data_IF_779587840357
#
_entry.id   IF_779587840357
#
_cell.length_a   1.000
_cell.length_b   1.000
_cell.length_c   1.000
_cell.angle_alpha   90.00
_cell.angle_beta   90.00
_cell.angle_gamma   90.00
#
_symmetry.space_group_name_H-M   'P 1'
#
loop_
_entity.id
_entity.type
_entity.pdbx_description
1 polymer ?
#
# COMPACT_ATOMS: atom_id res chain seq x y z
N UNK A 1 20.05 -27.99 25.47
CA UNK A 1 18.68 -28.13 24.88
C UNK A 1 18.48 -26.86 24.20
N UNK A 2 18.70 -25.84 24.70
CA UNK A 2 18.51 -24.15 24.37
C UNK A 2 19.18 -24.10 23.32
N UNK A 3 20.42 -24.41 23.19
CA UNK A 3 21.34 -23.69 22.53
C UNK A 3 20.85 -23.86 20.74
N UNK A 4 20.60 -25.32 20.97
CA UNK A 4 20.44 -26.32 19.23
C UNK A 4 19.13 -25.94 19.30
N UNK A 5 17.94 -25.56 19.79
CA UNK A 5 16.55 -24.99 19.52
C UNK A 5 16.80 -23.37 19.04
N UNK A 6 17.50 -22.59 19.21
CA UNK A 6 18.05 -20.95 18.42
C UNK A 6 18.73 -21.37 17.31
N UNK A 7 19.43 -22.61 17.25
CA UNK A 7 20.24 -22.71 16.16
C UNK A 7 19.38 -23.36 14.91
N UNK A 8 17.91 -23.84 15.48
CA UNK A 8 17.01 -24.53 14.28
C UNK A 8 15.75 -23.76 13.97
N UNK A 9 15.94 -22.25 15.08
CA UNK A 9 15.00 -21.27 14.47
C UNK A 9 15.77 -20.61 13.33
N UNK A 10 17.46 -19.68 13.65
CA UNK A 10 18.27 -19.35 12.81
C UNK A 10 17.87 -19.98 11.49
N UNK A 11 18.32 -21.34 11.62
CA UNK A 11 18.40 -22.00 10.35
C UNK A 11 17.29 -22.13 9.88
N UNK A 12 15.92 -21.99 9.91
CA UNK A 12 14.52 -21.81 9.46
C UNK A 12 14.37 -20.72 9.04
N UNK A 13 14.60 -18.99 9.42
CA UNK A 13 14.72 -17.78 8.88
C UNK A 13 15.82 -17.90 7.79
N UNK A 14 16.88 -18.85 8.04
CA UNK A 14 18.12 -18.14 6.83
C UNK A 14 17.54 -19.03 5.48
N UNK A 15 16.57 -20.46 5.67
CA UNK A 15 16.26 -21.52 4.58
C UNK A 15 14.94 -19.89 4.08
N UNK A 16 14.21 -19.49 4.94
CA UNK A 16 13.22 -18.43 4.67
C UNK A 16 13.46 -17.29 3.80
N UNK A 17 14.90 -16.96 4.09
CA UNK A 17 15.25 -16.08 3.27
C UNK A 17 15.91 -16.40 1.90
N UNK A 18 16.33 -17.38 1.72
CA UNK A 18 16.64 -17.50 0.20
C UNK A 18 15.65 -18.33 -0.34
N UNK A 19 14.90 -18.69 0.18
CA UNK A 19 13.52 -18.67 -0.81
C UNK A 19 12.60 -18.02 -1.43
N UNK A 20 13.24 -16.54 -0.54
CA UNK A 20 12.65 -15.55 -0.82
C UNK A 20 13.29 -14.98 -1.92
N UNK A 21 14.57 -14.59 -2.04
CA UNK A 21 15.79 -14.55 -2.44
C UNK A 21 16.09 -14.90 -3.76
N UNK A 22 15.38 -16.33 -4.17
CA UNK A 22 15.36 -17.40 -5.36
C UNK A 22 14.10 -17.20 -6.17
N UNK A 23 13.11 -16.75 -5.14
CA UNK A 23 11.53 -16.08 -5.90
C UNK A 23 11.78 -14.77 -6.86
N UNK A 24 12.39 -13.85 -5.86
CA UNK A 24 12.48 -12.92 -6.75
C UNK A 24 14.18 -12.89 -7.76
N UNK A 25 14.69 -13.48 -7.83
CA UNK A 25 16.08 -13.78 -8.84
C UNK A 25 15.47 -14.41 -9.94
N UNK A 26 14.34 -15.19 -10.23
CA UNK A 26 13.46 -15.79 -11.42
C UNK A 26 12.99 -14.95 -11.95
N UNK A 27 13.07 -13.44 -12.06
CA UNK A 27 12.40 -12.40 -12.63
C UNK A 27 13.43 -12.16 -13.85
N UNK A 28 14.64 -12.68 -13.16
CA UNK A 28 15.77 -12.18 -14.38
C UNK A 28 15.98 -13.17 -15.83
N UNK A 29 15.38 -14.46 -15.69
CA UNK A 29 15.77 -15.37 -16.33
C UNK A 29 14.33 -15.70 -17.34
N UNK A 30 13.73 -14.96 -17.86
CA UNK A 30 12.21 -15.30 -18.28
C UNK A 30 12.84 -15.59 -20.10
N UNK A 31 13.04 -16.98 -19.55
CA UNK A 31 12.56 -17.58 -21.62
C UNK A 31 12.29 -18.92 -21.36
N UNK A 32 11.54 -19.74 -20.19
CA UNK A 32 10.73 -20.70 -20.53
C UNK A 32 9.38 -20.62 -19.44
N UNK A 33 8.50 -20.85 -19.54
CA UNK A 33 7.14 -20.65 -19.45
C UNK A 33 6.82 -21.36 -18.00
N UNK A 34 7.70 -21.87 -16.86
CA UNK A 34 7.40 -22.94 -15.81
C UNK A 34 7.73 -22.24 -14.57
N UNK A 35 8.33 -20.82 -14.71
CA UNK A 35 8.95 -20.48 -13.68
C UNK A 35 7.85 -19.44 -12.43
N UNK A 36 6.65 -19.06 -13.15
CA UNK A 36 5.93 -18.60 -12.39
C UNK A 36 5.62 -18.82 -11.52
N UNK A 37 4.83 -20.10 -11.46
CA UNK A 37 4.36 -21.09 -10.32
C UNK A 37 5.68 -21.56 -9.70
N UNK A 38 6.47 -21.80 -9.81
CA UNK A 38 8.28 -22.08 -8.83
C UNK A 38 7.90 -20.96 -8.09
N UNK A 39 8.09 -19.42 -8.38
CA UNK A 39 8.67 -18.14 -7.80
C UNK A 39 7.55 -18.16 -6.54
N UNK A 40 5.85 -18.57 -6.75
CA UNK A 40 5.19 -18.24 -6.35
C UNK A 40 4.85 -19.42 -5.16
N UNK A 41 5.24 -20.53 -5.98
CA UNK A 41 5.32 -21.92 -4.34
C UNK A 41 6.54 -21.58 -3.75
N UNK A 42 7.96 -21.03 -3.68
CA UNK A 42 8.86 -20.39 -3.26
C UNK A 42 8.42 -19.30 -2.52
N UNK A 43 7.08 -18.50 -2.66
CA UNK A 43 7.27 -17.41 -1.81
C UNK A 43 6.27 -17.57 -0.87
N UNK A 44 5.33 -18.59 -1.01
CA UNK A 44 4.21 -19.08 -0.03
C UNK A 44 5.37 -20.29 1.07
N UNK A 45 5.88 -21.01 0.60
CA UNK A 45 6.51 -21.59 1.62
C UNK A 45 7.54 -20.84 1.89
N UNK A 46 8.22 -19.74 1.77
CA UNK A 46 9.04 -18.87 2.43
C UNK A 46 8.36 -18.63 3.50
N UNK A 47 7.30 -17.65 3.53
CA UNK A 47 6.33 -16.94 4.51
C UNK A 47 5.67 -18.32 5.43
N UNK A 48 5.50 -19.49 5.17
CA UNK A 48 4.63 -20.52 6.19
C UNK A 48 6.11 -20.95 7.16
N UNK A 49 7.58 -21.09 6.57
CA UNK A 49 8.75 -21.73 6.91
C UNK A 49 8.87 -20.60 8.50
N UNK A 50 8.92 -18.82 7.67
CA UNK A 50 9.29 -17.85 8.17
C UNK A 50 8.46 -17.91 9.99
N UNK A 51 7.08 -17.97 9.52
CA UNK A 51 5.85 -17.72 10.50
C UNK A 51 6.10 -19.30 11.47
N UNK A 52 6.22 -20.00 11.18
CA UNK A 52 6.75 -21.91 12.07
C UNK A 52 7.97 -21.01 12.71
N UNK A 53 9.43 -20.28 12.07
CA UNK A 53 10.38 -20.60 12.85
C UNK A 53 10.15 -18.90 14.08
N UNK A 54 9.49 -18.04 13.78
CA UNK A 54 9.07 -17.16 14.42
C UNK A 54 7.86 -17.49 15.85
N UNK A 55 7.11 -17.99 15.42
CA UNK A 55 5.92 -19.02 16.29
C UNK A 55 7.07 -19.70 17.85
N UNK A 56 7.34 -20.34 16.85
CA UNK A 56 8.77 -20.95 17.59
C UNK A 56 9.89 -20.20 18.68
N UNK A 57 9.87 -19.12 18.41
CA UNK A 57 11.25 -18.13 18.96
C UNK A 57 9.95 -17.52 20.00
N UNK A 58 8.81 -16.94 19.99
CA UNK A 58 8.09 -15.97 20.55
C UNK A 58 7.99 -17.61 22.17
N UNK A 59 7.42 -18.35 21.67
CA UNK A 59 7.04 -19.51 22.76
C UNK A 59 8.08 -19.90 23.34
N UNK A 60 9.73 -19.83 22.88
CA UNK A 60 10.96 -19.65 23.60
C UNK A 60 11.23 -18.67 24.81
N UNK A 61 10.83 -17.49 24.09
CA UNK A 61 11.18 -16.75 24.99
C UNK A 61 10.10 -16.83 26.04
N UNK A 62 8.83 -16.63 26.04
CA UNK A 62 7.88 -17.20 27.07
C UNK A 62 8.06 -17.91 27.90
N UNK A 63 8.38 -18.95 27.68
CA UNK A 63 8.91 -19.75 29.28
C UNK A 63 10.16 -19.48 29.46
N UNK A 64 11.01 -18.06 29.47
CA UNK A 64 11.77 -17.48 29.91
C UNK A 64 11.25 -16.75 31.16
N UNK A 65 11.17 -17.17 31.96
CA UNK A 65 10.39 -16.46 33.25
C UNK A 65 10.53 -16.95 34.89
N UNK A 66 11.98 -17.08 35.30
CA UNK A 66 12.06 -17.14 36.59
C UNK A 66 11.91 -15.88 37.80
N UNK A 67 10.92 -15.73 38.29
CA UNK A 67 10.31 -14.99 39.80
C UNK A 67 11.63 -14.40 40.40
N UNK A 68 11.43 -13.25 40.48
CA UNK A 68 11.58 -12.33 41.30
C UNK A 68 12.10 -10.22 41.43
N UNK A 69 10.94 -10.25 41.60
CA UNK A 69 10.71 -8.09 41.88
C UNK A 69 12.20 -7.68 43.30
N UNK A 70 12.01 -6.28 42.95
CA UNK A 70 12.08 -5.22 42.07
C UNK A 70 13.37 -4.33 41.91
N UNK A 71 13.33 -3.26 41.61
CA UNK A 71 14.11 -2.27 41.54
C UNK A 71 15.09 -1.97 40.25
N UNK A 72 14.46 -0.77 39.75
CA UNK A 72 14.86 0.72 39.30
C UNK A 72 16.48 0.54 38.62
N UNK A 73 16.00 0.50 36.84
CA UNK A 73 17.33 1.24 36.46
C UNK A 73 16.78 0.51 35.21
N UNK A 74 15.69 0.70 34.57
CA UNK A 74 15.08 1.06 33.30
C UNK A 74 14.04 2.29 32.82
N UNK A 75 14.02 3.62 33.29
CA UNK A 75 13.69 4.29 32.90
C UNK A 75 14.37 5.61 32.01
N UNK A 76 15.01 5.03 30.86
CA UNK A 76 14.91 6.18 29.75
C UNK A 76 15.14 5.64 28.02
N UNK A 77 14.77 4.31 27.77
CA UNK A 77 14.52 3.61 26.90
C UNK A 77 13.40 3.11 26.01
N UNK A 78 12.28 3.15 26.61
CA UNK A 78 11.08 2.35 26.34
C UNK A 78 10.14 4.02 26.42
N UNK A 79 10.74 5.00 26.45
CA UNK A 79 9.54 6.40 25.99
C UNK A 79 10.13 7.08 24.87
N UNK A 80 10.90 6.42 24.40
CA UNK A 80 11.40 7.16 22.66
C UNK A 80 10.05 6.18 21.96
N UNK A 81 8.95 6.51 22.08
CA UNK A 81 7.87 6.50 20.65
C UNK A 81 8.80 6.36 19.32
N UNK A 82 9.38 5.35 19.05
CA UNK A 82 9.58 5.53 17.60
C UNK A 82 8.24 5.74 16.61
N UNK A 83 7.90 6.79 16.68
CA UNK A 83 7.23 7.22 15.72
C UNK A 83 7.97 7.04 14.68
N UNK A 84 7.66 5.98 13.69
CA UNK A 84 8.28 6.45 12.23
C UNK A 84 7.35 7.42 11.87
N UNK A 85 7.75 8.45 11.90
CA UNK A 85 7.33 9.70 11.10
C UNK A 85 7.33 9.23 9.76
N UNK A 86 6.32 9.34 8.83
CA UNK A 86 6.20 9.35 7.72
C UNK A 86 7.37 9.92 6.61
N UNK A 87 7.84 9.28 6.04
CA UNK A 87 9.63 9.49 5.20
C UNK A 87 9.12 11.16 5.26
N UNK A 88 10.26 11.87 5.74
CA UNK A 88 9.82 12.99 6.20
C UNK A 88 9.30 13.93 4.92
N UNK A 89 8.92 13.79 3.76
CA UNK A 89 8.34 14.33 2.61
C UNK A 89 7.44 13.91 2.23
N UNK A 90 6.68 12.73 2.65
CA UNK A 90 6.09 12.13 1.56
C UNK A 90 4.34 13.15 1.81
N UNK A 91 3.88 13.08 0.52
CA UNK A 91 2.47 13.69 0.54
C UNK A 91 1.58 12.73 0.34
N UNK A 92 0.00 12.90 0.55
CA UNK A 92 -0.89 12.01 0.76
C UNK A 92 -1.77 12.63 -0.54
N UNK A 93 -2.27 11.96 -0.98
CA UNK A 93 -3.53 12.10 -1.90
C UNK A 93 -4.47 11.09 -1.77
N UNK A 94 -5.58 11.53 -1.50
CA UNK A 94 -7.06 10.96 -0.99
C UNK A 94 -8.42 11.48 -1.75
N UNK A 95 -9.05 10.61 -1.61
CA UNK A 95 -10.18 11.06 -1.65
C UNK A 95 -11.36 10.87 -0.38
N UNK A 96 -12.27 11.47 -0.22
CA UNK A 96 -13.25 11.43 1.07
C UNK A 96 -14.92 10.83 0.47
N UNK A 97 -15.53 10.09 1.35
CA UNK A 97 -16.77 10.46 1.16
C UNK A 97 -18.19 11.43 1.41
N UNK A 98 -17.49 12.63 1.72
CA UNK A 98 -17.95 13.30 2.19
C UNK A 98 -16.95 14.66 1.85
N UNK A 99 -18.18 16.13 1.62
CA UNK A 99 -17.08 17.49 1.82
C UNK A 99 -16.23 17.45 3.17
N UNK A 100 -14.72 18.13 2.50
CA UNK A 100 -14.13 18.00 3.91
C UNK A 100 -12.95 19.16 4.09
N UNK A 101 -12.29 19.41 4.80
CA UNK A 101 -11.81 20.52 5.33
C UNK A 101 -10.57 20.01 5.71
N UNK A 102 -9.19 20.18 5.15
CA UNK A 102 -7.98 19.15 4.98
C UNK A 102 -6.83 20.11 5.12
N UNK A 103 -5.75 20.70 6.12
CA UNK A 103 -4.74 21.60 5.78
C UNK A 103 -5.25 22.56 5.25
N UNK A 104 -6.72 23.24 5.45
CA UNK A 104 -6.57 24.43 5.34
C UNK A 104 -7.79 24.93 3.86
N UNK A 105 -8.03 23.71 3.52
CA UNK A 105 -8.25 23.63 2.12
C UNK A 105 -9.99 22.99 2.16
N UNK A 106 -10.86 23.10 1.50
CA UNK A 106 -11.73 22.66 1.05
C UNK A 106 -12.00 21.75 0.16
N UNK A 107 -12.30 20.63 -0.12
CA UNK A 107 -13.11 19.74 -1.21
C UNK A 107 -13.81 18.52 -1.24
N UNK A 108 -14.54 19.14 -2.26
CA UNK A 108 -16.10 18.16 -2.36
C UNK A 108 -16.06 16.46 -2.39
N UNK A 109 -16.93 16.06 -2.37
CA UNK A 109 -16.83 14.51 -2.30
C UNK A 109 -16.38 13.73 -3.75
N UNK A 110 -15.35 12.80 -3.72
CA UNK A 110 -14.78 12.85 -5.37
C UNK A 110 -14.08 13.50 -5.31
N UNK A 111 -13.36 14.84 -5.34
CA UNK A 111 -11.77 15.02 -5.42
C UNK A 111 -10.98 14.09 -4.82
N UNK A 112 -9.73 14.69 -5.35
CA UNK A 112 -8.29 14.51 -4.59
C UNK A 112 -7.78 15.66 -4.39
N UNK A 113 -7.28 15.15 -3.02
CA UNK A 113 -6.38 16.33 -2.08
C UNK A 113 -5.22 15.92 -2.29
N UNK A 114 -4.05 16.45 -2.57
CA UNK A 114 -2.78 16.12 -2.29
C UNK A 114 -2.89 17.00 -0.61
N UNK A 115 -2.56 16.58 0.58
CA UNK A 115 -1.73 17.06 1.92
C UNK A 115 -0.51 16.63 1.85
N UNK A 116 0.26 17.89 2.37
CA UNK A 116 1.87 17.69 2.87
C UNK A 116 1.59 17.74 4.91
N UNK A 117 2.00 16.87 5.12
CA UNK A 117 1.20 16.74 6.73
C UNK A 117 2.76 17.02 7.21
N UNK A 118 3.71 17.78 7.00
CA UNK A 118 5.00 18.49 7.05
C UNK A 118 4.35 19.51 7.73
N UNK A 119 3.89 20.14 6.75
CA UNK A 119 3.45 21.63 6.55
C UNK A 119 1.89 22.04 6.85
N UNK A 120 0.93 20.92 6.85
CA UNK A 120 -0.73 20.97 7.28
C UNK A 120 -0.92 21.71 6.13
N UNK A 121 -0.57 21.83 5.41
CA UNK A 121 -1.14 22.25 3.88
C UNK A 121 -1.41 20.95 2.90
N UNK A 122 -3.17 21.50 2.56
CA UNK A 122 -3.54 20.21 1.13
C UNK A 122 -3.70 21.54 0.36
N UNK A 123 -3.89 20.66 -0.97
CA UNK A 123 -4.69 21.68 -2.38
C UNK A 123 -5.11 20.43 -3.06
N UNK A 124 -6.03 20.96 -4.35
CA UNK A 124 -6.57 20.12 -5.07
C UNK A 124 -5.63 19.62 -6.13
N UNK A 125 -5.65 18.45 -6.18
CA UNK A 125 -4.83 17.72 -6.75
C UNK A 125 -5.78 17.32 -8.30
N UNK A 126 -7.11 16.90 -8.18
CA UNK A 126 -8.21 16.54 -9.15
C UNK A 126 -9.30 17.21 -8.83
N UNK A 127 -10.25 17.38 -9.97
CA UNK A 127 -11.41 18.05 -9.69
C UNK A 127 -12.96 17.51 -10.03
N UNK A 128 -13.37 16.78 -8.93
CA UNK A 128 -14.35 15.46 -9.39
C UNK A 128 -15.41 16.15 -10.88
N UNK A 129 -15.89 17.65 -10.50
CA UNK A 129 -15.92 18.20 -11.87
C UNK A 129 -15.79 17.53 -13.20
N UNK A 130 -14.55 17.50 -13.22
CA UNK A 130 -14.61 16.63 -14.58
C UNK A 130 -15.09 15.69 -15.19
N UNK A 131 -15.33 15.04 -14.07
CA UNK A 131 -16.33 13.63 -15.02
C UNK A 131 -17.51 13.77 -15.40
N UNK A 132 -18.06 14.82 -15.90
CA UNK A 132 -19.26 15.79 -16.48
C UNK A 132 -21.06 15.21 -15.53
N UNK A 133 -20.52 14.47 -14.53
CA UNK A 133 -21.54 14.59 -13.62
C UNK A 133 -20.77 14.53 -11.95
N UNK A 134 -21.50 14.41 -10.80
CA UNK A 134 -20.40 14.20 -9.46
C UNK A 134 -20.94 12.65 -9.31
N UNK A 135 -19.43 12.62 -9.25
CA UNK A 135 -18.97 11.03 -9.15
C UNK A 135 -17.66 10.98 -7.86
N UNK A 136 -18.07 9.82 -7.14
CA UNK A 136 -17.20 9.52 -6.06
C UNK A 136 -15.86 8.63 -6.63
N UNK A 137 -14.16 8.95 -6.37
CA UNK A 137 -13.33 8.66 -6.46
C UNK A 137 -13.33 7.50 -5.47
N UNK A 138 -13.52 6.20 -5.72
CA UNK A 138 -13.27 5.04 -4.44
C UNK A 138 -11.65 4.48 -4.63
N UNK A 139 -11.00 4.91 -5.45
CA UNK A 139 -9.69 4.18 -6.11
C UNK A 139 -8.46 4.94 -6.48
N UNK A 140 -7.63 4.96 -5.99
CA UNK A 140 -6.55 6.34 -6.33
C UNK A 140 -5.16 5.29 -7.09
N UNK A 141 -4.00 5.78 -7.75
CA UNK A 141 -3.03 5.33 -8.00
C UNK A 141 -2.30 6.48 -9.28
N UNK A 142 -1.12 7.23 -8.41
CA UNK A 142 -0.19 7.88 -9.37
C UNK A 142 1.22 7.71 -10.16
N UNK A 143 0.59 7.52 -11.47
CA UNK A 143 2.09 6.49 -12.16
C UNK A 143 3.11 7.89 -11.79
N UNK A 144 4.36 7.49 -12.24
CA UNK A 144 5.54 8.09 -11.93
C UNK A 144 5.89 9.03 -13.30
N UNK A 145 4.87 8.98 -14.20
CA UNK A 145 4.71 9.60 -15.60
C UNK A 145 3.63 11.13 -15.10
N UNK A 146 2.72 11.25 -14.22
CA UNK A 146 1.98 11.85 -13.80
C UNK A 146 0.36 11.73 -13.84
N UNK A 147 0.55 10.36 -14.67
CA UNK A 147 -1.02 9.95 -14.82
C UNK A 147 -1.79 9.43 -13.79
N UNK A 148 -2.92 9.12 -13.80
CA UNK A 148 -3.77 8.81 -12.40
C UNK A 148 -4.49 7.76 -13.17
N UNK A 149 -4.23 6.55 -12.15
CA UNK A 149 -5.06 5.66 -12.35
C UNK A 149 -6.45 5.58 -11.12
N UNK A 150 -7.26 5.46 -11.33
CA UNK A 150 -8.86 5.84 -10.84
C UNK A 150 -9.92 4.70 -11.13
N UNK A 151 -10.86 4.48 -9.84
CA UNK A 151 -12.12 4.09 -10.34
C UNK A 151 -13.12 4.75 -9.93
N UNK A 152 -14.05 4.73 -10.25
CA UNK A 152 -15.79 5.72 -9.53
C UNK A 152 -16.35 5.04 -9.18
N UNK A 153 -16.92 5.41 -8.19
CA UNK A 153 -18.76 4.34 -7.69
C UNK A 153 -19.41 3.81 -8.27
N UNK A 154 -19.74 4.68 -9.63
CA UNK A 154 -20.67 4.77 -10.64
C UNK A 154 -20.04 4.65 -12.53
N UNK A 155 -20.65 4.76 -13.53
CA UNK A 155 -20.24 4.74 -14.83
C UNK A 155 -20.07 6.19 -14.67
N UNK A 156 -18.84 6.98 -15.22
CA UNK A 156 -18.71 7.85 -15.47
C UNK A 156 -17.83 8.25 -16.99
N UNK A 157 -17.58 9.95 -17.22
CA UNK A 157 -16.62 9.88 -18.45
C UNK A 157 -15.78 11.25 -18.07
N UNK A 158 -14.76 10.83 -18.43
CA UNK A 158 -13.16 11.85 -18.37
C UNK A 158 -12.62 11.20 -19.37
N UNK A 159 -11.53 12.68 -19.90
CA UNK A 159 -11.08 12.91 -20.83
C UNK A 159 -11.43 12.05 -21.99
N UNK A 160 -12.50 12.03 -22.45
CA UNK A 160 -13.31 11.80 -23.63
C UNK A 160 -13.35 10.35 -23.56
N UNK A 161 -13.03 9.44 -22.59
CA UNK A 161 -13.62 8.14 -22.91
C UNK A 161 -14.89 8.09 -21.64
N UNK A 162 -16.11 7.11 -22.28
CA UNK A 162 -17.00 6.82 -21.28
C UNK A 162 -16.49 5.32 -20.50
N UNK A 163 -17.14 5.06 -19.29
CA UNK A 163 -16.70 3.66 -18.76
C UNK A 163 -17.54 3.50 -17.37
N UNK A 164 -17.68 2.27 -17.23
CA UNK A 164 -18.46 1.72 -16.17
C UNK A 164 -17.97 1.28 -14.60
N UNK A 165 -18.94 0.96 -14.04
CA UNK A 165 -18.70 0.95 -12.62
C UNK A 165 -17.72 -0.44 -12.66
N UNK A 166 -16.49 -0.15 -11.73
CA UNK A 166 -15.30 -1.50 -11.74
C UNK A 166 -14.23 -1.38 -12.51
N UNK A 167 -14.55 -0.06 -13.49
CA UNK A 167 -13.19 -0.15 -14.87
C UNK A 167 -12.27 0.43 -13.68
N UNK A 168 -10.91 0.59 -14.20
CA UNK A 168 -10.06 1.32 -14.21
C UNK A 168 -9.81 2.26 -15.14
N UNK A 169 -9.58 3.18 -15.22
CA UNK A 169 -8.90 4.74 -15.85
C UNK A 169 -7.78 5.11 -16.07
N UNK A 170 -6.72 4.81 -16.79
CA UNK A 170 -5.65 5.44 -16.69
C UNK A 170 -6.19 7.42 -17.47
N UNK A 171 -5.73 8.51 -16.55
CA UNK A 171 -6.26 9.37 -17.17
C UNK A 171 -5.04 10.40 -17.04
N UNK A 172 -4.76 11.20 -18.84
CA UNK A 172 -3.75 11.92 -18.42
C UNK A 172 -4.38 13.88 -18.70
N UNK A 173 -3.69 14.04 -17.06
CA UNK A 173 -4.26 15.47 -17.02
C UNK A 173 -3.62 16.97 -17.77
N UNK A 174 -2.75 16.54 -18.67
CA UNK A 174 -1.76 17.29 -18.99
C UNK A 174 -2.41 17.13 -20.93
N UNK A 175 -3.02 15.96 -21.17
CA UNK A 175 -3.66 15.93 -22.15
C UNK A 175 -5.04 15.77 -22.48
N UNK A 176 -5.81 16.18 -21.37
CA UNK A 176 -7.52 15.64 -21.04
C UNK A 176 -7.70 14.34 -21.71
N UNK A 177 -6.85 13.42 -21.62
CA UNK A 177 -7.25 12.03 -22.45
C UNK A 177 -7.25 10.86 -21.12
N UNK A 178 -8.49 10.51 -21.25
CA UNK A 178 -8.82 9.14 -20.44
C UNK A 178 -8.84 7.90 -21.91
N UNK A 179 -8.01 6.56 -20.66
CA UNK A 179 -7.83 5.33 -21.54
C UNK A 179 -8.39 4.19 -20.34
N UNK A 180 -8.93 3.09 -20.43
CA UNK A 180 -9.28 2.01 -19.82
C UNK A 180 -8.22 1.06 -19.66
N UNK A 181 -7.91 1.25 -18.53
CA UNK A 181 -6.68 0.14 -18.16
C UNK A 181 -7.07 -1.28 -17.52
N UNK A 182 -7.49 -1.30 -16.89
CA UNK A 182 -8.68 -2.54 -17.02
C UNK A 182 -9.84 -2.42 -16.68
N UNK A 183 -10.75 -3.18 -17.44
CA UNK A 183 -12.25 -3.65 -17.96
C UNK A 183 -12.94 -4.81 -16.35
N UNK A 184 -13.79 -3.85 -16.44
CA UNK A 184 -14.35 -4.35 -14.90
C UNK A 184 -15.16 -5.66 -15.26
N UNK A 185 -15.73 -6.11 -16.44
CA UNK A 185 -16.24 -6.79 -17.07
C UNK A 185 -15.40 -8.19 -17.07
N UNK A 186 -13.86 -8.05 -16.73
CA UNK A 186 -13.29 -9.17 -16.16
C UNK A 186 -13.60 -10.37 -15.10
N UNK A 187 -14.38 -9.62 -13.98
CA UNK A 187 -14.93 -9.65 -12.61
C UNK A 187 -16.01 -11.01 -13.15
N UNK A 188 -15.73 -12.07 -12.62
CA UNK A 188 -17.20 -12.85 -12.99
C UNK A 188 -18.27 -12.67 -11.85
N UNK A 189 -18.86 -12.63 -12.98
CA UNK A 189 -20.28 -11.77 -12.78
C UNK A 189 -20.97 -10.11 -13.09
N UNK A 190 -19.23 -9.24 -13.54
CA UNK A 190 -19.20 -8.48 -14.11
C UNK A 190 -19.19 -7.13 -13.10
N UNK A 191 -18.41 -6.22 -13.40
CA UNK A 191 -18.15 -4.38 -12.87
C UNK A 191 -18.50 -4.73 -11.16
N UNK A 192 -17.71 -5.65 -10.66
CA UNK A 192 -17.80 -5.98 -9.50
C UNK A 192 -16.75 -4.49 -9.00
N UNK A 193 -17.05 -3.34 -7.92
CA UNK A 193 -16.74 -2.26 -7.47
C UNK A 193 -15.19 -2.17 -7.02
N UNK A 194 -14.20 -1.31 -7.43
CA UNK A 194 -13.05 -1.43 -7.16
C UNK A 194 -12.89 -0.32 -6.28
N UNK A 195 -12.75 -0.43 -5.09
CA UNK A 195 -12.58 0.83 -3.94
C UNK A 195 -10.93 0.54 -3.06
N UNK A 196 -10.15 0.01 -4.10
CA UNK A 196 -8.66 -0.08 -3.89
C UNK A 196 -7.97 0.13 -4.92
N UNK A 197 -6.63 0.96 -5.13
CA UNK A 197 -5.88 0.41 -6.09
C UNK A 197 -4.57 0.54 -5.51
N UNK A 198 -3.29 -0.03 -6.44
CA UNK A 198 -1.78 0.29 -6.17
C UNK A 198 -1.39 -0.38 -7.36
N UNK A 199 -1.05 0.18 -8.67
CA UNK A 199 -0.31 -0.27 -9.49
C UNK A 199 1.56 -0.67 -9.52
N UNK A 200 1.68 -1.81 -9.17
CA UNK A 200 3.10 -1.85 -8.80
C UNK A 200 4.14 -1.48 -10.41
N UNK A 201 5.71 -1.80 -9.99
CA UNK A 201 6.24 -1.23 -11.48
C UNK A 201 6.53 -2.30 -12.18
N UNK A 202 5.99 -3.45 -11.90
CA UNK A 202 5.89 -4.96 -12.77
C UNK A 202 4.57 -4.55 -13.72
N UNK A 203 3.92 -3.63 -13.44
CA UNK A 203 2.21 -3.94 -13.67
C UNK A 203 1.26 -4.39 -13.36
N UNK A 204 1.62 -5.43 -12.41
CA UNK A 204 0.39 -6.06 -11.97
C UNK A 204 -0.30 -4.82 -10.90
N UNK A 205 -1.76 -5.50 -10.74
CA UNK A 205 -2.49 -4.28 -10.42
C UNK A 205 -2.54 -5.02 -8.67
N UNK A 206 -2.31 -4.33 -7.45
CA UNK A 206 -3.10 -5.01 -5.94
C UNK A 206 -4.51 -3.95 -6.00
N UNK A 207 -5.09 -5.12 -5.62
CA UNK A 207 -6.20 -4.43 -5.90
C UNK A 207 -8.07 -5.18 -4.30
N UNK A 208 -8.57 -3.86 -4.15
CA UNK A 208 -9.60 -4.64 -3.09
C UNK A 208 -11.33 -4.44 -4.07
N UNK A 209 -11.94 -4.48 -3.22
CA UNK A 209 -13.58 -4.84 -4.23
C UNK A 209 -14.51 -4.87 -2.38
N UNK A 210 -15.37 -3.88 -3.14
CA UNK A 210 -16.69 -3.35 -2.14
C UNK A 210 -17.25 -4.67 -1.97
N UNK A 211 -17.26 -5.91 -2.53
CA UNK A 211 -18.19 -7.38 -2.58
C UNK A 211 -16.91 -8.23 -2.68
N UNK A 212 -17.43 -9.53 -2.40
CA UNK A 212 -16.30 -10.80 -2.67
C UNK A 212 -16.61 -10.48 -4.09
N UNK A 213 -15.38 -10.51 -4.46
CA UNK A 213 -15.21 -11.33 -6.44
C UNK A 213 -14.42 -11.99 -6.69
N UNK A 214 -14.65 -12.39 -7.90
CA UNK A 214 -13.88 -13.59 -8.66
C UNK A 214 -12.94 -12.59 -9.70
N UNK A 215 -11.75 -12.95 -9.66
CA UNK A 215 -10.86 -12.52 -11.22
C UNK A 215 -9.49 -13.39 -11.36
N UNK A 216 -9.33 -13.25 -12.53
CA UNK A 216 -8.05 -14.41 -12.91
C UNK A 216 -7.93 -15.58 -12.62
N UNK A 217 -9.14 -16.24 -11.93
CA UNK A 217 -9.14 -17.73 -11.48
C UNK A 217 -9.07 -17.91 -10.04
N UNK A 218 -9.05 -16.46 -9.73
CA UNK A 218 -9.38 -16.48 -7.77
C UNK A 218 -10.13 -15.66 -7.31
N UNK A 219 -10.60 -16.36 -6.32
CA UNK A 219 -11.93 -15.72 -5.47
C UNK A 219 -11.23 -15.06 -4.40
N UNK A 220 -11.33 -14.19 -3.86
CA UNK A 220 -11.23 -13.32 -2.84
C UNK A 220 -12.76 -12.44 -1.91
N UNK A 221 -12.60 -12.12 -0.70
CA UNK A 221 -13.27 -11.35 -0.21
C UNK A 221 -13.47 -10.12 -0.14
N UNK A 222 -14.27 -8.86 0.90
CA UNK A 222 -13.99 -7.26 0.72
C UNK A 222 -12.77 -7.29 1.68
N UNK A 223 -12.29 -7.98 2.48
CA UNK A 223 -11.51 -7.74 2.98
C UNK A 223 -9.84 -8.16 2.67
N UNK A 224 -10.03 -8.84 1.93
CA UNK A 224 -8.57 -9.19 0.70
C UNK A 224 -7.94 -8.24 0.02
N UNK A 225 -6.84 -8.29 -0.63
CA UNK A 225 -6.13 -7.68 -1.35
C UNK A 225 -5.72 -8.69 -2.46
N UNK A 226 -5.73 -8.33 -3.84
CA UNK A 226 -5.51 -9.66 -4.77
C UNK A 226 -4.71 -8.67 -5.52
N UNK A 227 -3.51 -9.27 -5.91
CA UNK A 227 -2.43 -9.18 -6.88
C UNK A 227 -2.77 -9.56 -8.33
N UNK A 228 -3.47 -8.92 -9.16
CA UNK A 228 -3.24 -9.05 -10.55
C UNK A 228 -2.90 -9.17 -11.63
N UNK A 229 -2.31 -10.18 -12.06
CA UNK A 229 -1.56 -9.91 -13.55
C UNK A 229 -2.58 -9.42 -14.73
N UNK A 230 -2.33 -8.31 -15.44
CA UNK A 230 -3.50 -8.48 -16.86
C UNK A 230 -2.99 -9.25 -17.96
N UNK A 231 -1.38 -9.60 -17.97
CA UNK A 231 -0.91 -10.30 -19.00
C UNK A 231 -0.86 -11.88 -19.24
N UNK A 232 -0.92 -11.67 -17.87
CA UNK A 232 -1.60 -13.56 -17.71
C UNK A 232 -2.64 -14.12 -17.28
N UNK A 233 -3.38 -13.26 -17.08
CA UNK A 233 -4.83 -12.88 -16.58
C UNK A 233 -4.69 -14.15 -15.52
N UNK A 234 -4.33 -13.81 -14.24
CA UNK A 234 -4.29 -14.37 -12.97
C UNK A 234 -3.97 -13.38 -11.53
N UNK A 235 -4.82 -13.93 -10.98
CA UNK A 235 -4.38 -13.12 -9.79
C UNK A 235 -4.54 -14.04 -8.36
N UNK A 236 -3.74 -13.50 -7.45
CA UNK A 236 -2.92 -13.99 -6.22
C UNK A 236 -3.68 -13.26 -4.98
N UNK A 237 -3.17 -14.40 -4.01
CA UNK A 237 -3.93 -13.13 -2.23
C UNK A 237 -2.86 -12.52 -2.00
N UNK A 238 -2.50 -11.13 -2.06
CA UNK A 238 -1.72 -10.37 -1.13
C UNK A 238 -1.66 -10.22 -0.10
N UNK A 239 -2.92 -9.75 0.39
CA UNK A 239 -3.00 -9.45 1.54
C UNK A 239 -4.37 -10.70 2.05
N UNK A 240 -4.22 -11.21 3.07
CA UNK A 240 -5.10 -12.09 3.41
C UNK A 240 -5.90 -11.36 4.78
N UNK A 241 -7.30 -10.53 4.66
CA UNK A 241 -8.56 -10.04 5.41
C UNK A 241 -8.82 -10.89 6.16
N UNK A 242 -8.30 -12.14 6.91
CA UNK A 242 -8.66 -12.63 7.78
C UNK A 242 -7.54 -12.32 9.18
N UNK A 243 -6.42 -11.85 8.71
CA UNK A 243 -5.63 -11.21 9.49
C UNK A 243 -6.35 -9.69 10.38
N UNK A 244 -7.10 -9.39 10.14
CA UNK A 244 -8.21 -8.37 10.46
C UNK A 244 -9.01 -9.35 12.04
N UNK A 245 -9.02 -8.59 12.96
CA UNK A 245 -9.84 -9.08 14.29
C UNK A 245 -11.76 -9.09 14.19
N UNK A 246 -11.86 -8.89 12.59
CA UNK A 246 -13.28 -8.35 12.62
C UNK A 246 -13.26 -8.78 10.81
N UNK A 247 -14.50 -8.77 10.16
CA UNK A 247 -14.84 -8.95 8.92
C UNK A 247 -15.02 -7.36 8.12
N UNK A 248 -14.25 -6.77 7.51
CA UNK A 248 -14.01 -5.28 7.39
C UNK A 248 -13.36 -5.41 5.86
N UNK A 249 -14.35 -4.31 5.10
CA UNK A 249 -13.99 -4.03 3.76
C UNK A 249 -12.91 -3.07 3.60
N UNK A 250 -11.83 -3.50 2.91
CA UNK A 250 -10.54 -2.44 2.65
C UNK A 250 -11.06 -1.51 1.61
N UNK A 251 -11.01 -0.65 1.74
CA UNK A 251 -11.40 0.84 0.93
C UNK A 251 -10.65 2.07 0.31
N UNK A 252 -9.56 1.57 0.78
CA UNK A 252 -7.83 2.60 0.47
C UNK A 252 -7.15 1.71 0.74
N UNK A 253 -5.84 1.65 -0.41
CA UNK A 253 -4.80 0.63 -0.40
C UNK A 253 -3.58 1.57 -1.05
N UNK A 254 -2.23 1.69 -0.59
CA UNK A 254 -1.04 1.98 -1.15
C UNK A 254 0.08 1.37 -0.48
N UNK A 255 0.50 0.46 -1.62
CA UNK A 255 1.79 -0.82 -1.30
C UNK A 255 3.44 0.47 -1.30
N UNK A 256 3.89 0.52 -0.14
CA UNK A 256 5.09 1.49 -0.17
C UNK A 256 6.39 0.41 -1.00
N UNK A 257 7.20 1.29 -1.58
CA UNK A 257 8.41 0.58 -1.90
C UNK A 257 9.26 -0.39 -1.06
N UNK A 258 9.05 -0.36 0.24
CA UNK A 258 9.55 -1.32 1.34
C UNK A 258 8.81 -2.47 1.65
N UNK A 259 7.04 -2.63 0.74
CA UNK A 259 6.52 -3.86 0.95
C UNK A 259 5.27 -3.78 1.76
N UNK A 260 5.43 -2.12 3.17
CA UNK A 260 4.36 -2.25 3.86
C UNK A 260 3.27 -1.34 2.63
N UNK A 261 2.07 -2.12 3.97
CA UNK A 261 0.80 -1.44 3.07
C UNK A 261 0.35 -0.33 3.74
N UNK A 262 -0.33 1.00 3.12
CA UNK A 262 -1.00 1.44 3.54
C UNK A 262 -2.58 1.16 2.85
N UNK A 263 -3.41 1.07 3.94
CA UNK A 263 -5.03 0.84 3.87
C UNK A 263 -5.72 1.58 5.18
N UNK A 264 -6.74 2.25 4.26
CA UNK A 264 -8.45 2.19 5.07
C UNK A 264 -9.21 1.29 5.80
N UNK A 265 -9.87 0.85 6.13
CA UNK A 265 -11.38 0.15 5.94
C UNK A 265 -12.81 0.94 6.31
N UNK A 266 -13.62 0.65 5.61
CA UNK A 266 -15.07 1.43 6.06
C UNK A 266 -15.53 1.53 7.26
N UNK A 267 -14.73 0.48 8.37
CA UNK A 267 -15.84 0.63 10.06
C UNK A 267 -14.00 0.50 10.52
N UNK A 268 -14.67 0.33 11.92
CA UNK A 268 -13.64 0.29 12.72
C UNK A 268 -12.81 -1.52 12.90
N UNK A 269 -11.80 -1.71 12.38
CA UNK A 269 -10.66 -2.55 12.19
C UNK A 269 -9.75 -2.80 13.44
N UNK A 270 -9.31 -3.97 13.82
CA UNK A 270 -7.60 -4.23 14.26
C UNK A 270 -7.47 -5.13 13.69
N UNK A 271 -5.60 -4.77 13.46
CA UNK A 271 -4.88 -5.08 12.67
C UNK A 271 -3.64 -5.26 12.87
N UNK A 272 -2.00 -6.10 13.47
CA UNK A 272 -0.97 -5.64 13.69
C UNK A 272 -0.97 -5.60 15.27
N UNK A 273 -1.95 -5.44 15.92
CA UNK A 273 -1.92 -5.05 17.46
C UNK A 273 -2.49 -3.57 17.50
N UNK A 274 -2.51 -2.92 16.49
CA UNK A 274 -3.58 -1.68 16.36
C UNK A 274 -5.43 -1.97 16.09
N UNK A 275 -5.61 -1.33 17.07
CA UNK A 275 -7.14 -0.89 16.89
C UNK A 275 -7.57 0.38 16.38
N UNK A 276 -8.31 0.77 14.93
CA UNK A 276 -8.35 2.02 14.19
C UNK A 276 -9.97 1.99 14.12
N UNK A 277 -10.21 3.23 13.34
CA UNK A 277 -11.89 3.43 13.01
C UNK A 277 -11.83 3.83 11.44
N UNK A 278 -12.74 3.87 10.82
CA UNK A 278 -12.99 4.28 9.35
C UNK A 278 -12.59 5.76 9.56
N UNK A 279 -11.82 6.14 8.08
CA UNK A 279 -11.13 6.84 8.00
C UNK A 279 -9.71 7.43 8.43
N UNK A 280 -9.35 6.45 9.17
CA UNK A 280 -7.75 6.09 9.34
C UNK A 280 -7.23 5.62 8.72
N UNK A 281 -5.74 6.05 8.08
CA UNK A 281 -4.64 5.03 7.42
C UNK A 281 -3.79 4.89 8.03
N UNK A 282 -3.46 3.15 8.20
CA UNK A 282 -2.70 2.75 8.94
C UNK A 282 -1.69 1.82 7.73
N UNK A 283 -0.56 1.94 8.01
CA UNK A 283 0.71 1.46 7.89
C UNK A 283 0.96 0.05 8.24
N UNK A 284 0.76 -1.09 7.77
CA UNK A 284 1.00 -2.30 8.24
C UNK A 284 2.15 -2.54 7.16
N UNK A 285 3.18 -3.50 8.58
CA UNK A 285 4.14 -4.43 8.16
C UNK A 285 3.87 -5.82 7.76
N UNK A 286 3.83 -6.77 7.07
CA UNK A 286 3.14 -7.77 6.85
C UNK A 286 4.43 -8.88 6.96
N UNK A 287 5.95 -8.41 7.45
CA UNK A 287 6.85 -8.83 7.61
C UNK A 287 7.07 -9.10 9.06
N UNK A 288 6.32 -7.79 10.03
CA UNK A 288 7.09 -8.02 11.22
C UNK A 288 5.22 -8.71 12.03
N UNK A 289 4.28 -8.13 10.93
CA UNK A 289 2.45 -8.34 12.00
C UNK A 289 1.96 -7.11 12.64
N UNK A 290 2.79 -5.58 12.25
CA UNK A 290 2.88 -4.21 13.13
C UNK A 290 2.32 -3.27 12.59
N UNK A 291 1.14 -2.64 12.91
CA UNK A 291 0.22 -1.69 12.10
C UNK A 291 0.70 -0.70 13.24
N UNK A 292 0.57 0.66 12.56
CA UNK A 292 0.61 1.95 13.01
C UNK A 292 -0.26 3.24 12.12
N UNK A 293 -0.20 3.98 12.99
CA UNK A 293 -1.83 4.83 12.45
C UNK A 293 -0.48 5.78 11.65
N UNK A 294 -0.68 6.10 10.40
CA UNK A 294 0.10 6.71 9.23
C UNK A 294 -0.90 8.16 9.43
N UNK A 295 -2.06 7.91 9.00
CA UNK A 295 -2.44 9.03 9.48
C UNK A 295 -3.87 9.24 10.16
N UNK A 296 -4.52 10.00 10.86
CA UNK A 296 -6.01 10.03 11.16
C UNK A 296 -6.79 11.20 11.00
N UNK A 297 -8.09 10.20 10.70
CA UNK A 297 -9.61 11.15 10.05
C UNK A 297 -9.71 11.94 11.10
N UNK A 298 -8.99 12.39 12.76
CA UNK A 298 -9.56 13.23 13.27
C UNK A 298 -8.76 14.42 12.79
N UNK A 299 -8.27 14.51 11.88
CA UNK A 299 -7.18 15.75 11.16
C UNK A 299 -8.24 16.39 10.14
N UNK A 300 -9.58 15.82 9.46
CA UNK A 300 -10.65 16.24 9.21
C UNK A 300 -11.69 16.92 9.95
N UNK A 301 -12.38 17.93 9.65
CA UNK A 301 -13.54 18.56 10.19
C UNK A 301 -14.69 18.09 10.04
N UNK A 302 -15.07 17.03 9.54
CA UNK A 302 -16.45 16.62 9.69
C UNK A 302 -16.08 15.28 9.89
N UNK A 303 -15.00 14.83 9.61
CA UNK A 303 -14.57 13.20 9.90
C UNK A 303 -15.22 12.32 8.97
N UNK A 304 -14.82 12.88 7.61
CA UNK A 304 -14.81 11.87 6.41
C UNK A 304 -14.31 10.72 6.38
N UNK A 305 -14.98 9.68 5.70
CA UNK A 305 -13.81 8.74 5.92
C UNK A 305 -13.42 8.30 4.39
N UNK A 306 -11.99 8.08 3.99
CA UNK A 306 -10.87 8.25 3.08
C UNK A 306 -11.34 7.00 2.09
N UNK A 307 -11.93 7.15 1.01
CA UNK A 307 -12.29 6.59 0.25
C UNK A 307 -10.99 5.91 -0.78
N UNK A 308 -9.95 6.78 -1.16
CA UNK A 308 -8.59 6.56 -1.99
C UNK A 308 -7.58 6.71 -1.27
N UNK A 309 -6.68 6.31 -1.58
CA UNK A 309 -5.25 6.56 -1.13
C UNK A 309 -4.33 6.70 -1.77
N UNK A 310 -3.22 7.45 -2.11
CA UNK A 310 -1.85 6.98 -2.83
C UNK A 310 -0.67 7.71 -1.93
N UNK A 311 -0.04 7.35 -1.33
CA UNK A 311 1.17 8.07 -1.41
C UNK A 311 2.82 8.21 -1.80
N UNK A 312 2.93 9.37 -1.91
CA UNK A 312 4.27 9.88 -2.66
C UNK A 312 5.43 9.14 -1.72
N UNK A 313 6.03 8.39 -1.78
CA UNK A 313 7.68 8.38 -1.15
C UNK A 313 8.47 9.02 -2.06
N UNK A 314 9.04 10.46 -1.72
CA UNK A 314 9.55 10.93 -2.64
C UNK A 314 11.27 9.97 -2.05
N UNK A 315 12.20 9.54 -3.25
CA UNK A 315 13.10 8.87 -2.94
C UNK A 315 14.27 9.36 -1.79
N UNK A 316 14.33 8.95 -0.84
CA UNK A 316 15.46 9.40 0.15
C UNK A 316 16.06 10.17 0.06
N UNK A 317 16.61 11.56 0.55
CA UNK A 317 17.74 12.72 -0.37
C UNK A 317 18.87 11.97 -0.56
N UNK A 318 19.24 11.16 -0.21
CA UNK A 318 20.47 10.11 -0.64
C UNK A 318 20.58 10.23 -2.42
N UNK A 319 19.53 10.15 -3.22
CA UNK A 319 19.61 9.52 -4.25
C UNK A 319 19.80 11.25 -5.22
N UNK A 320 19.44 12.23 -4.78
CA UNK A 320 19.29 13.84 -5.54
C UNK A 320 20.50 14.74 -5.32
N UNK A 321 21.34 13.94 -4.10
CA UNK A 321 22.50 14.61 -4.08
C UNK A 321 23.70 13.78 -4.88
N UNK A 322 23.70 13.18 -5.42
CA UNK A 322 24.63 12.29 -6.91
C UNK A 322 24.64 13.31 -7.92
N UNK A 323 23.75 13.88 -8.12
CA UNK A 323 23.58 14.14 -9.07
C UNK A 323 24.13 15.88 -9.38
N UNK A 324 24.10 16.46 -7.90
CA UNK A 324 24.65 17.83 -7.96
C UNK A 324 25.96 18.21 -7.99
N UNK A 325 27.29 17.29 -7.82
CA UNK A 325 28.52 17.72 -7.71
C UNK A 325 29.41 17.56 -8.27
N UNK A 326 29.00 16.77 -10.05
CA UNK A 326 29.38 16.88 -11.37
C UNK A 326 30.41 18.06 -11.89
N UNK A 327 30.12 19.42 -11.88
CA UNK A 327 30.22 20.01 -12.22
C UNK A 327 30.27 21.58 -11.19
N UNK A 328 31.84 21.41 -11.34
CA UNK A 328 32.56 22.57 -10.83
C UNK A 328 34.01 22.52 -11.00
N UNK A 329 34.59 23.49 -12.14
CA UNK A 329 36.19 24.28 -11.73
C UNK A 329 36.86 23.31 -11.84
N UNK A 330 37.75 23.24 -14.03
CA UNK A 330 39.12 23.74 -13.54
C UNK A 330 38.78 24.93 -15.12
N UNK A 331 38.49 26.00 -14.46
CA UNK A 331 39.36 26.89 -15.27
C UNK A 331 40.40 27.28 -15.12
N UNK A 332 41.38 27.76 -15.24
CA UNK A 332 43.02 28.29 -15.30
C UNK A 332 43.23 29.02 -16.42
N UNK A 333 43.18 30.45 -16.52
CA UNK A 333 43.31 31.04 -17.43
C UNK A 333 44.69 31.70 -16.28
N UNK A 334 45.92 31.88 -16.62
CA UNK A 334 47.50 32.09 -16.94
C UNK A 334 47.38 32.98 -18.21
N UNK A 335 47.51 34.11 -18.39
CA UNK A 335 48.25 35.21 -19.47
C UNK A 335 49.45 36.04 -18.53
N UNK A 336 50.67 35.52 -18.62
CA UNK A 336 51.69 36.55 -18.77
C UNK A 336 53.29 35.54 -19.47
#
# INVERSE_FOLDING_TARGET
MDIQKNEHISKALEIANNLMCLANNEVGLADEGSCGILSGVCRDCAYKIRRQAEHAALKTRMNWCPSASPILIIFAAALLSIVFAAPVNATIILSTDATETLGGATFDDGDLAEYEPTTDTAALYFDENLFGSNENINAVHVLGNGNIILSTASGAALGGLTFENGDLIEYNPTTDVGTLYLDGSLFVGGNEDIDGVHILDNGNIILSTLDAATLGGMSFGESDLAEYNPTTDIATLFFDGNLFGASENIDAVHVLGNGNIILSTVGAATLGGLTFIDGDLVEYNPTTDVATLYFSEALFSNNADVDAVYVTTLPEPATIALLGFGCLVLVRRRHA
#
